data_IF_600385458880
#
_entry.id   IF_600385458880
#
_cell.length_a   1.000
_cell.length_b   1.000
_cell.length_c   1.000
_cell.angle_alpha   90.00
_cell.angle_beta   90.00
_cell.angle_gamma   90.00
#
_symmetry.space_group_name_H-M   'P 1'
#
loop_
_entity.id
_entity.type
_entity.pdbx_description
1 polymer ?
#
# COMPACT_ATOMS: atom_id res chain seq x y z
N UNK A 1 22.76 -2.66 -6.45
CA UNK A 1 22.56 -1.17 -6.01
C UNK A 1 21.43 -0.55 -5.91
N UNK A 2 21.32 -0.13 -4.81
CA UNK A 2 19.88 -0.06 -4.13
C UNK A 2 20.04 1.74 -4.59
N UNK A 3 18.70 2.07 -5.00
CA UNK A 3 18.54 3.58 -5.17
C UNK A 3 18.26 4.54 -4.08
N UNK A 4 18.83 5.38 -4.24
CA UNK A 4 18.00 6.05 -2.50
C UNK A 4 16.68 6.62 -3.28
N UNK A 5 15.75 6.01 -2.45
CA UNK A 5 14.49 6.57 -2.88
C UNK A 5 13.79 7.64 -2.74
N UNK A 6 13.94 8.69 -3.58
CA UNK A 6 13.66 9.91 -3.93
C UNK A 6 12.59 10.28 -3.09
N UNK A 7 12.38 11.18 -2.00
CA UNK A 7 11.68 11.86 -1.11
C UNK A 7 10.53 12.60 -2.14
N UNK A 8 10.79 13.28 -3.53
CA UNK A 8 10.16 13.55 -4.88
C UNK A 8 9.07 13.15 -4.89
N UNK A 9 9.17 11.39 -5.15
CA UNK A 9 8.43 10.65 -5.83
C UNK A 9 7.10 10.31 -5.21
N UNK A 10 7.40 10.83 -3.97
CA UNK A 10 6.02 10.64 -2.61
C UNK A 10 5.16 11.99 -2.50
N UNK A 11 6.03 13.28 -3.17
CA UNK A 11 4.93 14.50 -2.58
C UNK A 11 4.25 14.51 -3.88
N UNK A 12 5.16 14.05 -5.19
CA UNK A 12 3.99 14.02 -6.43
C UNK A 12 3.03 13.11 -6.89
N UNK A 13 2.87 11.92 -6.29
CA UNK A 13 2.00 11.04 -6.24
C UNK A 13 0.61 10.74 -5.57
N UNK A 14 -0.37 10.27 -6.23
CA UNK A 14 -1.88 10.04 -5.64
C UNK A 14 -1.41 9.49 -4.15
N UNK A 15 -1.58 9.83 -2.84
CA UNK A 15 -2.19 8.95 -1.60
C UNK A 15 -3.33 8.75 -1.56
N UNK A 16 -3.60 7.51 -1.21
CA UNK A 16 -5.13 7.02 -1.05
C UNK A 16 -5.60 6.77 0.37
N UNK A 17 -6.15 7.14 0.87
CA UNK A 17 -6.80 6.55 2.58
C UNK A 17 -7.34 5.52 2.65
N UNK A 18 -6.87 4.66 4.20
CA UNK A 18 -7.23 3.57 4.20
C UNK A 18 -8.87 3.08 3.67
N UNK A 19 -9.49 3.97 3.48
CA UNK A 19 -10.74 3.21 2.86
C UNK A 19 -10.58 3.25 1.43
N UNK A 20 -10.17 3.96 0.97
CA UNK A 20 -9.75 4.40 -0.53
C UNK A 20 -9.16 2.77 -1.06
N UNK A 21 -8.18 2.85 0.04
CA UNK A 21 -7.55 0.97 -0.47
C UNK A 21 -8.81 -0.22 -0.52
N UNK A 22 -9.19 -0.08 0.64
CA UNK A 22 -10.19 -1.06 1.09
C UNK A 22 -10.91 -1.36 0.00
N UNK A 23 -11.56 -0.29 -0.14
CA UNK A 23 -12.25 -0.11 -1.38
C UNK A 23 -11.68 -0.90 -2.96
N UNK A 24 -10.80 0.17 -2.98
CA UNK A 24 -9.64 -0.34 -4.29
C UNK A 24 -9.47 -1.97 -4.30
N UNK A 25 -9.40 -2.97 -2.98
CA UNK A 25 -8.85 -4.12 -2.81
C UNK A 25 -9.79 -4.86 -2.55
N UNK A 26 -11.27 -4.48 -2.41
CA UNK A 26 -12.55 -5.56 -1.86
C UNK A 26 -12.56 -5.96 -0.47
N UNK A 27 -11.64 -5.29 -0.20
CA UNK A 27 -11.32 -5.63 1.85
C UNK A 27 -12.06 -5.00 2.69
N UNK A 28 -12.22 -5.57 3.91
CA UNK A 28 -12.49 -4.24 4.87
C UNK A 28 -11.48 -3.48 5.30
N UNK A 29 -11.87 -2.15 5.25
CA UNK A 29 -10.36 -1.21 6.27
C UNK A 29 -9.86 -2.36 7.66
N UNK A 30 -10.71 -2.96 8.44
CA UNK A 30 -9.99 -3.00 9.79
C UNK A 30 -9.39 -4.47 9.14
N UNK A 31 -9.10 -5.08 8.03
CA UNK A 31 -8.23 -5.95 7.15
C UNK A 31 -7.05 -5.50 7.03
N UNK A 32 -6.97 -4.07 6.57
CA UNK A 32 -5.55 -3.26 6.70
C UNK A 32 -4.87 -3.51 7.88
N UNK A 33 -5.99 -2.71 8.77
CA UNK A 33 -5.46 -1.86 10.25
C UNK A 33 -4.92 -3.73 10.71
N UNK A 34 -5.03 -4.86 10.74
CA UNK A 34 -4.96 -6.01 10.75
C UNK A 34 -2.98 -6.05 10.22
N UNK A 35 -3.28 -6.07 8.36
CA UNK A 35 -2.07 -6.14 8.13
C UNK A 35 -0.43 -5.31 8.49
N UNK A 36 -1.02 -4.25 9.08
CA UNK A 36 -0.48 -3.12 9.44
C UNK A 36 0.42 -3.19 10.42
N UNK A 37 -0.21 -4.15 11.37
CA UNK A 37 0.05 -4.80 12.76
C UNK A 37 0.83 -6.28 12.97
N UNK A 38 0.30 -6.89 11.80
CA UNK A 38 0.83 -8.31 11.39
C UNK A 38 2.85 -8.21 11.56
N UNK A 39 3.62 -8.78 12.28
CA UNK A 39 4.61 -9.23 12.02
C UNK A 39 5.12 -10.77 11.46
N UNK A 40 5.92 -10.72 10.07
CA UNK A 40 5.89 -9.35 9.30
C UNK A 40 5.02 -8.68 9.31
N UNK A 41 4.83 -7.38 8.78
CA UNK A 41 3.84 -6.44 8.26
C UNK A 41 3.85 -6.96 6.89
N UNK A 42 2.40 -6.96 6.73
CA UNK A 42 1.59 -7.18 5.40
C UNK A 42 1.14 -6.01 4.71
N UNK A 43 0.66 -6.70 3.16
CA UNK A 43 -0.28 -5.79 2.52
C UNK A 43 0.70 -4.55 1.98
N UNK A 44 0.27 -3.85 0.94
CA UNK A 44 0.29 -2.35 0.70
C UNK A 44 1.09 -1.44 1.65
N UNK A 45 2.58 -0.82 0.91
CA UNK A 45 3.27 -0.45 1.32
C UNK A 45 2.48 0.77 1.86
N UNK A 46 2.66 1.93 3.11
CA UNK A 46 2.28 2.84 3.43
C UNK A 46 2.65 3.94 4.62
N UNK A 47 2.62 4.92 4.60
CA UNK A 47 3.05 6.31 4.98
C UNK A 47 2.06 5.95 6.08
N UNK A 48 2.60 6.15 7.59
CA UNK A 48 2.09 6.15 8.58
C UNK A 48 2.42 7.80 9.32
N UNK A 49 1.29 8.46 9.38
CA UNK A 49 1.08 9.96 9.91
C UNK A 49 1.07 9.61 11.34
N UNK A 50 0.09 8.47 11.75
CA UNK A 50 -0.30 8.43 13.36
C UNK A 50 -0.31 6.97 13.91
N UNK A 51 -0.91 6.93 14.81
CA UNK A 51 -1.40 5.40 15.03
C UNK A 51 -2.50 5.28 14.50
N UNK A 52 -3.64 5.84 13.93
CA UNK A 52 -4.83 5.70 13.68
C UNK A 52 -4.71 6.11 12.00
N UNK A 53 -3.42 6.81 11.99
CA UNK A 53 -3.86 7.65 10.30
C UNK A 53 -2.51 7.21 9.50
N UNK A 54 -3.25 6.70 8.73
CA UNK A 54 -2.23 5.65 7.22
C UNK A 54 -2.99 5.87 5.86
N UNK A 55 -1.21 6.66 5.22
CA UNK A 55 -1.65 6.78 4.21
C UNK A 55 -0.82 5.74 2.84
N UNK A 56 -1.35 5.32 1.98
CA UNK A 56 -1.22 4.66 0.96
C UNK A 56 -0.55 5.06 -0.30
N UNK A 57 0.51 5.46 -0.67
CA UNK A 57 1.28 6.08 -1.69
C UNK A 57 0.35 5.32 -3.18
N UNK A 58 0.26 5.81 -4.44
CA UNK A 58 -0.07 4.81 -5.62
C UNK A 58 0.80 3.64 -5.87
N UNK A 59 2.20 4.25 -5.90
CA UNK A 59 3.35 3.18 -6.25
C UNK A 59 3.34 2.01 -5.30
N UNK A 60 2.96 2.22 -3.84
CA UNK A 60 3.25 0.93 -2.87
C UNK A 60 1.96 0.34 -3.21
N UNK A 61 1.24 0.32 -3.64
CA UNK A 61 -0.25 -0.16 -3.75
C UNK A 61 -0.15 -0.87 -5.12
N UNK A 62 0.33 -0.58 -6.25
CA UNK A 62 0.45 -0.70 -7.83
C UNK A 62 1.52 -2.10 -7.29
N UNK A 63 2.45 -1.98 -6.76
CA UNK A 63 3.65 -2.72 -6.95
C UNK A 63 2.92 -3.93 -5.59
N UNK A 64 2.42 -3.41 -5.02
CA UNK A 64 1.43 -4.87 -3.96
C UNK A 64 0.35 -5.34 -4.66
N UNK A 65 0.05 -4.55 -5.57
CA UNK A 65 -1.17 -5.83 -6.77
C UNK A 65 0.41 -6.58 -7.45
N UNK A 66 1.24 -5.92 -8.53
CA UNK A 66 1.83 -6.27 -8.98
C UNK A 66 2.34 -7.75 -8.59
N UNK A 67 3.37 -8.09 -7.69
CA UNK A 67 3.19 -9.05 -6.70
C UNK A 67 2.24 -10.29 -6.42
N UNK A 68 1.04 -10.03 -6.63
CA UNK A 68 0.12 -10.69 -6.53
C UNK A 68 -0.78 -11.15 -7.68
N UNK A 69 -0.71 -10.07 -8.85
CA UNK A 69 -1.08 -10.43 -10.42
C UNK A 69 -0.91 -11.52 -10.81
N UNK A 70 -1.70 -12.65 -10.76
CA UNK A 70 -0.95 -14.22 -11.32
C UNK A 70 -1.73 -14.03 -12.64
N UNK A 71 -1.67 -13.88 -13.52
CA UNK A 71 -1.72 -13.66 -15.37
C UNK A 71 -1.82 -15.49 -15.79
N UNK A 72 -2.92 -15.81 -16.06
CA UNK A 72 -2.67 -17.07 -16.43
C UNK A 72 -2.17 -17.21 -18.24
N UNK A 73 -1.31 -18.43 -18.38
CA UNK A 73 -1.08 -18.14 -19.56
C UNK A 73 -1.97 -19.17 -20.58
N UNK A 74 -1.86 -18.42 -21.84
CA UNK A 74 -2.61 -18.95 -23.14
C UNK A 74 -3.08 -20.19 -23.45
#
# INVERSE_FOLDING_TARGET
MSQPQSSSQLLDQRMYTTGEVAKILGVNPSTLRRWRRADPVQGPGFIRLSDRVALYPHSDLEAFLHTRHVVPEP
#
